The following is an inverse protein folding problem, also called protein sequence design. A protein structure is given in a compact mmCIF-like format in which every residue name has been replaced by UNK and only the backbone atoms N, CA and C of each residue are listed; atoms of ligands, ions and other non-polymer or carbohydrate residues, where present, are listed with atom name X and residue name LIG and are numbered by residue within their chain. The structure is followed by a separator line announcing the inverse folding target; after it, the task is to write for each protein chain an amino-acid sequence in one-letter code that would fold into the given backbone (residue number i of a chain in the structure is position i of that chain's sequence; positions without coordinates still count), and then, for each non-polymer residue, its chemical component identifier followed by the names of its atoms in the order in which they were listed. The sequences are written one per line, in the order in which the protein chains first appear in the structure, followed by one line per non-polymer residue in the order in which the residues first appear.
data_IF_206680109409
#
_entry.id   IF_206680109409
#
_cell.length_a   1.000
_cell.length_b   1.000
_cell.length_c   1.000
_cell.angle_alpha   90.00
_cell.angle_beta   90.00
_cell.angle_gamma   90.00
#
_symmetry.space_group_name_H-M   'P 1'
#
loop_
_entity.id
_entity.type
_entity.pdbx_description
1 polymer ?
#
# COMPACT_ATOMS: atom_id res chain seq x y z
N UNK A 1 -12.59 36.19 -41.98
CA UNK A 1 -11.86 34.92 -42.17
C UNK A 1 -10.76 35.04 -41.30
N UNK A 2 -11.26 34.68 -39.87
CA UNK A 2 -10.20 33.73 -39.07
C UNK A 2 -9.73 32.82 -39.17
N UNK A 3 -8.77 32.38 -39.64
CA UNK A 3 -8.45 30.70 -39.35
C UNK A 3 -7.95 30.05 -38.05
N UNK A 4 -9.05 29.56 -37.24
CA UNK A 4 -8.74 28.89 -35.85
C UNK A 4 -7.84 28.26 -36.64
N UNK A 5 -6.36 27.68 -36.38
CA UNK A 5 -5.37 27.27 -36.19
C UNK A 5 -5.94 25.72 -35.45
N UNK A 6 -6.16 24.72 -36.17
CA UNK A 6 -7.00 23.23 -35.53
C UNK A 6 -5.15 23.18 -34.66
N UNK A 7 -5.20 23.12 -33.72
CA UNK A 7 -3.89 22.40 -33.05
C UNK A 7 -4.29 21.04 -33.13
N UNK A 8 -3.45 20.00 -33.53
CA UNK A 8 -3.68 18.64 -33.92
C UNK A 8 -3.29 18.02 -32.67
N UNK A 9 -4.13 18.19 -31.35
CA UNK A 9 -4.02 17.79 -30.54
C UNK A 9 -3.45 15.77 -30.07
N UNK A 10 -3.51 15.25 -31.32
CA UNK A 10 -2.96 13.89 -31.24
C UNK A 10 -1.63 13.53 -31.43
N UNK A 11 -0.80 15.10 -31.61
CA UNK A 11 0.61 14.85 -31.35
C UNK A 11 1.28 15.44 -30.15
N UNK A 12 0.41 15.87 -28.74
CA UNK A 12 0.68 16.82 -27.77
C UNK A 12 1.41 15.60 -26.75
N UNK A 13 2.84 15.59 -26.35
CA UNK A 13 3.39 14.63 -25.51
C UNK A 13 3.03 14.67 -24.48
N UNK A 14 2.17 15.65 -23.70
CA UNK A 14 1.23 15.75 -22.64
C UNK A 14 0.20 14.90 -22.76
N UNK A 15 -0.20 14.99 -23.88
CA UNK A 15 -1.76 14.42 -23.71
C UNK A 15 -1.68 13.30 -23.79
N UNK A 16 -0.49 12.20 -24.65
CA UNK A 16 0.38 11.39 -24.99
C UNK A 16 0.59 10.49 -23.83
N UNK A 17 1.16 11.49 -22.68
CA UNK A 17 1.07 10.67 -21.11
C UNK A 17 0.00 10.37 -20.65
N UNK A 18 -0.89 11.58 -20.40
CA UNK A 18 -1.82 11.41 -19.88
C UNK A 18 -2.77 9.92 -20.30
N UNK A 19 -2.61 9.81 -21.86
CA UNK A 19 -3.89 8.74 -22.45
C UNK A 19 -2.53 7.55 -21.61
N UNK A 20 -1.63 7.37 -21.84
CA UNK A 20 -0.84 5.91 -21.49
C UNK A 20 -0.80 5.92 -20.21
N UNK A 21 -1.55 6.81 -19.22
CA UNK A 21 -1.37 6.65 -17.61
C UNK A 21 -3.06 6.86 -17.48
N UNK A 22 -4.13 6.42 -18.21
CA UNK A 22 -5.76 6.47 -17.75
C UNK A 22 -5.44 4.83 -18.47
N UNK A 23 -4.75 4.21 -19.61
CA UNK A 23 -5.34 3.15 -19.96
C UNK A 23 -4.17 1.91 -19.13
N UNK A 24 -3.31 2.53 -18.21
CA UNK A 24 -2.05 1.45 -17.44
C UNK A 24 -3.14 1.45 -15.89
N UNK A 25 -4.06 2.33 -15.60
CA UNK A 25 -4.65 3.16 -14.53
C UNK A 25 -6.02 2.02 -14.89
N UNK A 26 -6.51 1.53 -16.01
CA UNK A 26 -7.54 0.98 -16.52
C UNK A 26 -7.00 -0.36 -16.47
N UNK A 27 -5.97 -0.84 -17.21
CA UNK A 27 -5.54 -2.56 -16.53
C UNK A 27 -5.10 -2.95 -15.57
N UNK A 28 -4.83 -1.76 -14.50
CA UNK A 28 -4.73 -2.27 -13.17
C UNK A 28 -6.12 -2.59 -12.53
N UNK A 29 -6.80 -1.86 -12.62
CA UNK A 29 -7.95 -2.09 -12.11
C UNK A 29 -8.97 -3.28 -12.91
N UNK A 30 -9.05 -3.77 -13.46
CA UNK A 30 -9.28 -4.73 -14.23
C UNK A 30 -8.96 -5.80 -14.49
N UNK A 31 -7.34 -6.16 -14.12
CA UNK A 31 -6.80 -7.05 -14.09
C UNK A 31 -6.23 -7.39 -12.77
N UNK A 32 -6.51 -8.73 -12.23
CA UNK A 32 -6.13 -9.01 -11.05
C UNK A 32 -4.95 -9.53 -10.30
N UNK A 33 -4.47 -9.09 -9.60
CA UNK A 33 -3.06 -9.50 -8.75
C UNK A 33 -3.16 -10.49 -7.71
N UNK A 34 -4.40 -10.86 -7.18
CA UNK A 34 -4.32 -11.98 -6.41
C UNK A 34 -3.85 -13.06 -6.82
N UNK A 35 -3.51 -14.30 -7.88
CA UNK A 35 -2.86 -15.39 -7.96
C UNK A 35 -1.29 -14.64 -7.17
N UNK A 36 -0.88 -13.43 -7.57
CA UNK A 36 0.70 -13.27 -7.17
C UNK A 36 0.86 -12.67 -5.52
N UNK A 37 -0.28 -11.93 -5.47
CA UNK A 37 -0.37 -11.91 -3.66
C UNK A 37 -0.73 -13.34 -2.75
N UNK A 38 -1.45 -14.01 -3.35
CA UNK A 38 -1.39 -15.06 -3.00
C UNK A 38 0.18 -15.86 -2.74
N UNK A 39 0.46 -15.79 -3.41
CA UNK A 39 2.59 -16.59 -3.30
C UNK A 39 2.68 -15.01 -2.27
N UNK A 40 2.74 -14.31 -2.38
CA UNK A 40 3.27 -13.13 -1.20
C UNK A 40 3.01 -13.10 0.36
N UNK A 41 1.65 -13.22 -0.16
CA UNK A 41 1.01 -13.87 1.10
C UNK A 41 1.60 -15.13 2.00
N UNK A 42 1.88 -16.45 1.44
CA UNK A 42 1.95 -17.22 2.05
C UNK A 42 3.93 -17.36 2.62
N UNK A 43 4.59 -16.45 1.70
CA UNK A 43 6.01 -16.65 2.19
C UNK A 43 6.04 -15.43 3.43
N UNK A 44 5.65 -14.04 3.62
CA UNK A 44 5.20 -12.73 4.30
C UNK A 44 4.71 -14.02 5.75
N UNK A 45 3.52 -14.91 5.77
CA UNK A 45 3.35 -15.69 6.92
C UNK A 45 4.34 -16.25 7.42
N UNK A 46 4.74 -16.50 6.60
CA UNK A 46 6.20 -17.63 6.73
C UNK A 46 7.08 -16.94 7.57
N UNK A 47 7.52 -15.87 6.92
CA UNK A 47 8.49 -14.95 7.68
C UNK A 47 7.70 -14.01 8.78
N UNK A 48 7.15 -13.81 9.35
CA UNK A 48 6.36 -13.06 10.72
C UNK A 48 6.61 -14.41 11.80
N UNK A 49 6.10 -15.34 11.49
CA UNK A 49 5.82 -16.82 12.25
C UNK A 49 7.75 -17.23 12.40
N UNK A 50 8.53 -16.85 11.69
CA UNK A 50 10.08 -17.16 11.89
C UNK A 50 10.68 -15.87 12.90
N UNK A 51 10.03 -15.14 12.48
CA UNK A 51 10.05 -13.74 13.78
C UNK A 51 9.57 -14.19 14.61
N UNK A 52 8.88 -14.81 14.82
CA UNK A 52 7.62 -15.16 16.52
C UNK A 52 6.53 -14.41 16.53
N UNK A 53 6.13 -14.13 15.29
CA UNK A 53 4.58 -13.67 15.53
C UNK A 53 3.64 -15.01 15.03
N UNK A 54 3.05 -14.88 16.50
CA UNK A 54 2.17 -15.97 16.07
C UNK A 54 1.03 -15.86 16.65
N UNK A 55 0.60 -14.33 17.42
CA UNK A 55 -0.67 -14.00 17.90
C UNK A 55 -0.65 -12.35 17.69
N UNK A 56 -1.96 -11.74 17.79
CA UNK A 56 -2.19 -10.63 17.70
C UNK A 56 -3.32 -9.85 16.15
N UNK A 57 -3.46 -8.82 16.97
CA UNK A 57 -4.07 -7.48 15.85
C UNK A 57 -3.36 -7.26 14.58
N UNK A 58 -4.20 -7.69 13.25
CA UNK A 58 -3.54 -7.58 12.32
C UNK A 58 -4.49 -6.47 11.54
N UNK A 59 -4.11 -5.56 11.11
CA UNK A 59 -4.73 -4.54 9.51
C UNK A 59 -4.34 -4.83 8.50
N UNK A 60 -4.95 -5.64 7.60
CA UNK A 60 -4.52 -5.38 6.07
C UNK A 60 -5.22 -4.56 5.00
N UNK A 61 -4.24 -3.40 4.16
CA UNK A 61 -5.43 -2.50 3.22
C UNK A 61 -4.75 -2.65 1.96
N UNK A 62 -5.51 -1.85 0.87
CA UNK A 62 -5.48 -2.21 -0.52
C UNK A 62 -5.49 -3.19 -0.97
N UNK A 63 -5.04 -3.39 -2.19
CA UNK A 63 -5.10 -4.41 -3.27
C UNK A 63 -5.52 -6.01 -2.67
N UNK A 64 -6.19 -6.88 -2.63
CA UNK A 64 -6.50 -8.02 -2.01
C UNK A 64 -6.07 -8.04 -0.81
N UNK A 65 -6.40 -6.85 0.22
CA UNK A 65 -6.25 -6.94 1.28
C UNK A 65 -7.00 -8.37 2.21
N UNK A 66 -7.82 -9.00 1.84
CA UNK A 66 -8.49 -10.40 2.16
C UNK A 66 -7.42 -11.61 2.34
N UNK A 67 -6.42 -11.10 0.98
CA UNK A 67 -5.29 -12.70 0.53
C UNK A 67 -4.56 -12.14 1.44
N UNK A 68 -4.29 -10.98 2.02
CA UNK A 68 -3.12 -10.91 3.20
C UNK A 68 -3.40 -11.27 4.13
N UNK A 69 -4.68 -11.38 4.84
CA UNK A 69 -5.07 -12.49 6.02
C UNK A 69 -5.26 -13.68 6.04
N UNK A 70 -5.44 -14.42 4.80
CA UNK A 70 -5.86 -15.54 4.34
C UNK A 70 -7.33 -15.88 4.31
N UNK A 71 -7.74 -14.95 4.08
CA UNK A 71 -9.36 -14.96 3.85
C UNK A 71 -9.98 -15.58 2.90
N UNK A 72 -10.26 -16.01 2.44
CA UNK A 72 -11.60 -16.29 1.24
C UNK A 72 -12.16 -15.29 0.51
N UNK A 73 -12.23 -15.21 -0.85
CA UNK A 73 -12.98 -13.92 -1.52
C UNK A 73 -13.86 -14.74 -1.84
N UNK A 74 -15.14 -13.56 -1.13
CA UNK A 74 -16.66 -13.87 -1.69
C UNK A 74 -16.71 -12.80 -2.98
N UNK A 75 -17.64 -12.97 -3.64
CA UNK A 75 -18.00 -12.46 -4.97
C UNK A 75 -17.16 -11.50 -5.56
N UNK A 76 -15.79 -11.87 -6.14
CA UNK A 76 -15.29 -11.17 -7.20
C UNK A 76 -14.73 -10.19 -6.23
N UNK A 77 -14.42 -9.44 -5.54
CA UNK A 77 -13.56 -8.33 -4.99
C UNK A 77 -13.09 -8.16 -3.71
N UNK A 78 -12.00 -7.80 -3.49
CA UNK A 78 -11.72 -8.32 -1.83
C UNK A 78 -11.99 -6.98 -1.70
N UNK A 79 -12.34 -6.47 0.18
CA UNK A 79 -12.45 -5.11 0.88
C UNK A 79 -11.01 -4.53 0.52
N UNK A 80 -11.26 -3.09 0.67
CA UNK A 80 -9.81 -2.59 0.93
C UNK A 80 -9.32 -2.38 2.11
N UNK A 81 -10.24 -2.63 3.25
CA UNK A 81 -9.49 -3.37 4.17
C UNK A 81 -9.74 -4.32 5.06
N UNK A 82 -9.07 -4.82 5.41
CA UNK A 82 -9.62 -6.45 6.92
C UNK A 82 -8.72 -5.96 7.89
N UNK A 83 -9.86 -5.74 9.16
CA UNK A 83 -8.71 -6.42 10.75
C UNK A 83 -9.24 -7.37 11.25
N UNK A 84 -8.31 -8.16 11.66
CA UNK A 84 -8.21 -10.04 11.95
C UNK A 84 -7.65 -9.24 13.26
N UNK A 85 -8.65 -10.48 14.07
CA UNK A 85 -7.52 -10.98 15.61
C UNK A 85 -6.99 -12.62 15.10
N UNK A 86 -5.19 -12.80 14.99
CA UNK A 86 -4.77 -13.73 14.74
C UNK A 86 -4.82 -14.63 15.94
N UNK A 87 -4.67 -15.38 15.91
CA UNK A 87 -4.41 -16.87 17.20
C UNK A 87 -3.91 -18.06 16.41
N UNK A 88 -3.13 -18.48 17.72
CA UNK A 88 -2.45 -19.54 17.44
C UNK A 88 -2.83 -20.69 16.98
N UNK A 89 -4.05 -20.74 16.28
CA UNK A 89 -5.16 -21.88 16.23
C UNK A 89 -5.44 -21.59 14.09
N UNK A 90 -4.08 -21.14 13.38
CA UNK A 90 -4.32 -20.97 12.10
C UNK A 90 -5.54 -20.23 11.15
N UNK A 91 -6.67 -20.00 12.22
CA UNK A 91 -8.12 -19.41 11.67
C UNK A 91 -7.99 -18.36 12.44
N UNK A 92 -8.28 -16.82 11.82
CA UNK A 92 -8.72 -15.82 12.21
C UNK A 92 -9.87 -15.84 13.13
N UNK A 93 -9.77 -15.51 14.48
CA UNK A 93 -10.88 -15.99 15.39
C UNK A 93 -12.05 -14.81 14.84
N UNK A 94 -11.33 -13.72 14.46
CA UNK A 94 -12.88 -12.66 14.39
C UNK A 94 -12.21 -11.54 13.34
N UNK A 95 -13.29 -11.35 12.75
CA UNK A 95 -13.17 -10.76 11.14
C UNK A 95 -14.23 -9.31 10.97
N UNK A 96 -13.43 -8.03 11.18
CA UNK A 96 -14.24 -7.37 10.71
C UNK A 96 -13.79 -6.79 9.30
N UNK A 97 -14.96 -6.86 8.62
CA UNK A 97 -14.97 -5.53 7.50
C UNK A 97 -15.16 -4.23 7.58
N UNK A 98 -13.68 -3.39 7.82
CA UNK A 98 -13.53 -1.97 8.20
C UNK A 98 -13.35 -1.38 6.65
N UNK A 99 -14.48 -0.62 7.01
CA UNK A 99 -14.31 0.70 5.80
C UNK A 99 -13.51 1.79 6.67
N UNK A 100 -12.22 1.90 6.32
CA UNK A 100 -11.16 2.36 7.67
C UNK A 100 -11.60 3.88 6.81
N UNK A 101 -12.34 4.78 7.99
CA UNK A 101 -11.88 6.41 7.92
C UNK A 101 -10.53 5.73 8.88
N UNK A 102 -9.28 6.29 8.80
CA UNK A 102 -7.92 5.56 9.36
C UNK A 102 -8.30 6.32 10.67
N UNK A 103 -8.19 5.53 11.97
CA UNK A 103 -8.47 6.09 13.16
C UNK A 103 -7.04 6.79 13.73
N UNK A 104 -7.82 8.25 13.82
CA UNK A 104 -6.74 9.03 14.72
C UNK A 104 -5.89 8.91 16.06
N UNK A 105 -6.08 7.32 16.05
CA UNK A 105 -5.22 6.84 16.77
C UNK A 105 -4.28 5.72 16.98
N UNK A 106 -2.75 6.23 17.52
CA UNK A 106 -1.58 4.96 17.27
C UNK A 106 -1.50 4.08 17.96
N UNK A 107 -0.64 3.23 17.94
CA UNK A 107 -0.22 1.88 18.40
C UNK A 107 -1.88 0.66 18.60
N UNK A 108 -1.70 0.56 17.65
CA UNK A 108 -3.32 0.04 17.04
C UNK A 108 -3.01 -1.82 16.80
N UNK A 109 -2.31 -2.05 16.00
CA UNK A 109 -2.12 -3.46 15.15
C UNK A 109 -0.64 -4.01 15.88
N UNK A 110 -0.74 -5.28 15.87
CA UNK A 110 1.04 -5.60 16.34
C UNK A 110 1.28 -6.07 14.64
N UNK A 111 0.48 -6.43 13.72
CA UNK A 111 1.20 -6.21 12.28
C UNK A 111 0.28 -5.53 11.08
N UNK A 112 0.60 -4.20 10.49
CA UNK A 112 0.38 -3.85 9.23
C UNK A 112 0.71 -4.85 8.08
N UNK A 113 -0.24 -4.72 6.97
CA UNK A 113 0.02 -5.58 5.72
C UNK A 113 -0.62 -4.43 4.65
N UNK A 114 -0.17 -3.90 3.33
CA UNK A 114 -0.93 -2.89 3.11
C UNK A 114 -0.14 -2.75 1.24
N UNK A 115 -1.05 -3.58 0.69
CA UNK A 115 -0.72 -2.81 -1.24
C UNK A 115 -0.97 -1.46 -1.37
N UNK A 116 -0.12 -0.64 -1.16
CA UNK A 116 -0.52 0.73 -1.63
C UNK A 116 -0.73 0.64 -2.93
N UNK A 117 -1.83 2.24 -2.77
CA UNK A 117 -2.04 2.54 -4.41
C UNK A 117 -1.36 2.32 -5.89
N UNK A 118 -1.43 1.63 -6.99
CA UNK A 118 -0.86 1.86 -8.03
C UNK A 118 0.72 1.68 -7.56
N UNK A 119 1.21 0.73 -6.97
CA UNK A 119 2.78 0.36 -6.47
C UNK A 119 3.13 -0.42 -7.72
N UNK A 120 2.23 -1.14 -8.30
CA UNK A 120 2.95 -1.96 -9.90
C UNK A 120 2.66 -0.96 -10.67
N UNK A 121 1.93 -0.12 -11.08
CA UNK A 121 1.81 0.79 -12.07
C UNK A 121 3.03 1.51 -12.74
N UNK A 122 2.91 1.67 -14.06
CA UNK A 122 3.91 2.56 -14.50
C UNK A 122 3.52 3.88 -14.70
N UNK A 123 3.48 4.74 -14.37
CA UNK A 123 3.00 6.64 -14.71
C UNK A 123 4.49 7.12 -15.56
N UNK A 124 3.49 8.35 -16.59
CA UNK A 124 4.31 8.71 -17.54
C UNK A 124 4.24 10.03 -16.93
N UNK A 125 2.91 10.68 -16.96
CA UNK A 125 3.15 11.93 -16.25
C UNK A 125 3.38 12.15 -15.01
N UNK A 126 4.67 13.56 -14.87
CA UNK A 126 5.21 13.39 -13.78
C UNK A 126 4.35 14.15 -12.74
N UNK A 127 3.37 14.69 -13.20
CA UNK A 127 2.25 15.22 -12.18
C UNK A 127 1.97 14.21 -11.26
N UNK A 128 1.39 12.91 -12.45
CA UNK A 128 0.80 11.66 -11.23
C UNK A 128 1.40 10.88 -10.67
N UNK A 129 3.11 10.90 -11.16
CA UNK A 129 4.43 10.50 -10.58
C UNK A 129 4.50 11.00 -8.81
N UNK A 130 4.29 12.05 -8.93
CA UNK A 130 4.58 13.16 -7.62
C UNK A 130 3.28 13.00 -6.94
N UNK A 131 2.16 12.50 -7.31
CA UNK A 131 0.84 12.51 -6.42
C UNK A 131 0.68 10.91 -6.33
N UNK A 132 1.25 10.32 -6.82
CA UNK A 132 1.49 8.45 -6.19
C UNK A 132 2.85 8.86 -5.28
N UNK A 133 3.95 9.25 -5.23
CA UNK A 133 4.48 9.45 -4.34
C UNK A 133 4.08 9.98 -2.97
N UNK A 134 3.65 10.73 -3.12
CA UNK A 134 3.41 11.65 -1.77
C UNK A 134 1.95 11.23 -0.95
N UNK A 135 1.05 10.73 -1.54
CA UNK A 135 -0.01 9.79 -1.31
C UNK A 135 0.69 8.17 -0.26
N UNK A 136 1.91 7.59 -1.11
CA UNK A 136 2.19 6.32 -0.57
C UNK A 136 3.50 6.05 0.55
N UNK A 137 4.21 7.95 0.33
CA UNK A 137 4.58 8.41 1.66
C UNK A 137 3.88 8.72 2.58
N UNK A 138 2.86 9.30 2.83
CA UNK A 138 2.04 9.70 3.82
C UNK A 138 1.16 8.53 4.07
N UNK A 139 0.90 7.56 3.37
CA UNK A 139 0.45 6.13 3.91
C UNK A 139 1.60 5.42 4.92
N UNK A 140 2.70 5.22 4.30
CA UNK A 140 3.81 4.39 4.81
C UNK A 140 4.34 5.08 6.32
N UNK A 141 4.26 6.31 6.32
CA UNK A 141 4.21 6.68 7.90
C UNK A 141 2.91 6.82 8.43
N UNK A 142 1.78 7.32 7.90
CA UNK A 142 0.54 6.81 9.08
C UNK A 142 0.41 5.04 9.32
N UNK A 143 0.63 4.46 8.38
CA UNK A 143 0.55 2.30 8.60
C UNK A 143 1.79 2.36 9.73
N UNK A 144 3.42 2.64 9.36
CA UNK A 144 4.03 2.83 10.03
C UNK A 144 3.80 3.17 12.10
N UNK A 145 2.95 4.49 12.45
CA UNK A 145 2.41 4.58 13.28
C UNK A 145 1.37 3.95 13.96
N UNK A 146 0.13 3.43 13.00
CA UNK A 146 -0.52 2.62 13.74
C UNK A 146 0.05 0.96 14.06
N UNK A 147 0.69 0.76 13.87
CA UNK A 147 1.61 -0.84 14.27
C UNK A 147 2.19 -0.37 15.79
N UNK A 148 2.23 -1.21 16.55
CA UNK A 148 2.64 -1.10 18.00
C UNK A 148 4.07 -1.19 17.88
N UNK A 149 4.54 -0.41 18.92
CA UNK A 149 6.21 -0.65 19.31
C UNK A 149 6.46 -2.04 19.29
N UNK A 150 7.80 -2.58 18.27
CA UNK A 150 7.85 -3.88 18.03
C UNK A 150 7.17 -4.99 17.33
N UNK A 151 6.15 -4.30 16.98
CA UNK A 151 5.46 -4.77 15.69
C UNK A 151 6.06 -4.75 14.45
N UNK A 152 5.04 -5.18 13.32
CA UNK A 152 5.42 -5.05 11.76
C UNK A 152 4.94 -4.11 10.91
N UNK A 153 5.16 -3.13 10.05
CA UNK A 153 4.82 -2.53 9.18
C UNK A 153 5.55 -3.59 7.55
N UNK A 154 4.05 -4.41 6.96
CA UNK A 154 4.67 -4.51 5.25
C UNK A 154 3.86 -3.74 4.51
N UNK A 155 5.03 -2.99 3.58
CA UNK A 155 4.56 -2.34 2.59
C UNK A 155 5.03 -2.80 1.40
N UNK A 156 3.70 -3.03 0.85
CA UNK A 156 4.10 -3.14 -1.25
C UNK A 156 4.12 -1.86 -1.79
N UNK A 157 5.23 -1.21 -2.13
CA UNK A 157 5.48 0.23 -2.36
C UNK A 157 5.91 0.46 -4.04
N UNK A 158 5.27 1.35 -4.62
CA UNK A 158 6.22 1.11 -5.46
C UNK A 158 7.43 1.78 -5.04
N UNK A 159 8.24 1.37 -6.66
CA UNK A 159 10.32 1.02 -6.34
C UNK A 159 10.58 3.02 -5.87
N UNK A 160 9.74 3.88 -6.81
CA UNK A 160 9.70 5.31 -6.53
C UNK A 160 9.67 5.90 -4.65
N UNK A 161 9.22 5.00 -3.70
CA UNK A 161 9.08 5.43 -2.34
C UNK A 161 10.68 5.08 -1.48
N UNK A 162 12.04 4.15 -2.69
CA UNK A 162 12.98 3.52 -2.09
C UNK A 162 13.97 4.33 -3.11
N UNK A 163 13.75 4.72 -4.22
CA UNK A 163 15.39 5.19 -5.23
C UNK A 163 14.65 7.22 -5.63
N UNK A 164 13.80 7.29 -4.95
CA UNK A 164 13.84 8.61 -4.90
C UNK A 164 15.18 9.16 -4.46
N UNK A 165 16.02 9.90 -5.20
CA UNK A 165 16.95 10.76 -4.98
C UNK A 165 16.54 11.73 -3.43
N UNK A 166 15.40 12.32 -3.30
CA UNK A 166 15.38 13.60 -2.36
C UNK A 166 14.21 11.99 -1.21
N UNK A 167 15.39 12.44 -0.12
CA UNK A 167 15.15 11.45 0.88
C UNK A 167 13.86 12.08 2.09
N UNK A 168 13.03 12.82 1.72
CA UNK A 168 12.20 13.20 2.43
C UNK A 168 11.16 12.27 3.45
N UNK A 169 10.19 11.29 2.05
CA UNK A 169 9.82 10.37 3.00
C UNK A 169 10.44 9.82 3.80
N UNK A 170 11.60 9.02 3.30
CA UNK A 170 12.27 7.73 3.92
C UNK A 170 13.33 8.44 5.11
N UNK A 171 13.42 9.95 5.58
CA UNK A 171 13.79 10.63 6.82
C UNK A 171 12.64 10.64 7.75
N UNK A 172 11.46 11.07 7.13
CA UNK A 172 9.94 10.93 8.01
C UNK A 172 9.90 9.29 8.62
N UNK A 173 10.07 8.47 8.04
CA UNK A 173 9.97 7.69 8.23
C UNK A 173 10.93 6.35 9.23
N UNK A 174 12.22 7.02 9.01
CA UNK A 174 12.99 6.51 9.94
C UNK A 174 13.38 6.57 10.99
N UNK A 175 12.53 7.83 11.89
CA UNK A 175 12.64 7.91 12.98
C UNK A 175 11.39 7.07 13.92
N UNK A 176 10.58 6.89 13.08
CA UNK A 176 9.49 5.70 13.52
C UNK A 176 9.84 4.34 13.38
N UNK A 177 10.35 4.04 12.46
CA UNK A 177 10.39 2.45 12.08
C UNK A 177 11.67 1.95 11.26
N UNK A 178 12.41 0.96 11.82
CA UNK A 178 13.58 0.66 11.21
C UNK A 178 13.14 -0.73 9.91
N UNK A 179 13.80 -0.47 8.94
CA UNK A 179 13.93 -1.58 7.59
C UNK A 179 14.72 -2.57 8.25
N UNK A 180 13.85 -3.61 8.50
CA UNK A 180 14.22 -5.22 8.80
C UNK A 180 15.09 -5.72 7.48
N UNK A 181 14.33 -5.09 6.11
CA UNK A 181 14.43 -5.54 5.39
C UNK A 181 13.95 -5.21 3.99
N UNK A 182 13.85 -5.05 2.71
CA UNK A 182 13.35 -5.14 1.54
C UNK A 182 13.41 -6.17 0.68
N UNK A 183 12.65 -6.01 -0.62
CA UNK A 183 12.65 -7.08 -1.50
C UNK A 183 11.76 -6.59 -2.84
N UNK A 184 12.59 -6.13 -4.01
CA UNK A 184 12.41 -5.74 -5.16
C UNK A 184 12.06 -6.47 -6.06
N UNK A 185 10.32 -6.58 -6.32
CA UNK A 185 9.51 -7.18 -7.09
C UNK A 185 10.10 -7.04 -8.85
N UNK A 186 9.80 -7.90 -9.81
CA UNK A 186 9.75 -7.86 -11.04
C UNK A 186 8.99 -6.62 -11.62
N UNK A 187 9.18 -6.16 -13.00
CA UNK A 187 8.00 -5.49 -13.42
C UNK A 187 7.14 -6.73 -13.55
N UNK A 188 5.71 -6.58 -13.42
CA UNK A 188 4.71 -7.44 -14.05
C UNK A 188 4.65 -8.65 -13.08
N UNK A 189 5.25 -8.34 -11.76
CA UNK A 189 5.17 -9.62 -10.71
C UNK A 189 3.74 -10.03 -10.03
N UNK A 190 3.00 -9.14 -10.30
CA UNK A 190 1.49 -8.60 -9.74
C UNK A 190 1.16 -9.09 -10.57
N UNK A 191 0.93 -8.64 -12.23
CA UNK A 191 -0.06 -8.87 -13.10
C UNK A 191 1.27 -8.47 -14.47
N UNK A 192 0.68 -9.37 -15.41
CA UNK A 192 1.71 -9.15 -16.41
C UNK A 192 1.10 -8.40 -17.62
N UNK A 193 1.16 -6.90 -17.65
CA UNK A 193 0.73 -5.47 -18.54
C UNK A 193 2.21 -5.03 -19.17
N UNK A 194 2.10 -5.74 -19.97
CA UNK A 194 3.68 -5.31 -21.27
C UNK A 194 3.85 -3.80 -21.42
N UNK A 195 4.77 -2.79 -20.87
CA UNK A 195 5.22 -1.66 -21.19
C UNK A 195 3.86 -0.51 -19.68
N UNK A 196 3.68 -0.86 -18.93
CA UNK A 196 2.47 -0.30 -17.97
C UNK A 196 2.59 -1.24 -16.66
N UNK A 197 3.64 -2.14 -16.75
CA UNK A 197 4.13 -2.60 -15.61
C UNK A 197 5.71 -1.57 -14.96
N UNK A 198 5.76 -2.01 -13.41
CA UNK A 198 6.94 -1.46 -13.17
C UNK A 198 7.14 -2.28 -11.69
N UNK A 199 8.36 -2.07 -11.03
CA UNK A 199 9.03 -2.59 -10.04
C UNK A 199 8.40 -2.31 -8.41
N UNK A 200 8.19 -3.43 -8.08
CA UNK A 200 7.81 -2.78 -6.38
C UNK A 200 8.33 -3.70 -5.33
N UNK A 201 8.20 -2.46 -4.56
CA UNK A 201 8.73 -2.82 -3.03
C UNK A 201 8.53 -3.01 -1.97
N UNK A 202 8.58 -4.81 -1.58
CA UNK A 202 8.11 -5.40 -0.12
C UNK A 202 8.78 -5.21 0.69
N UNK A 203 8.25 -3.88 1.43
CA UNK A 203 9.37 -2.96 2.66
C UNK A 203 8.47 -4.15 3.92
N UNK A 204 9.73 -4.43 4.87
CA UNK A 204 9.55 -4.94 6.29
C UNK A 204 10.06 -3.49 7.32
N UNK A 205 9.29 -3.23 7.69
CA UNK A 205 9.63 -2.38 8.38
C UNK A 205 9.12 -2.58 10.25
N UNK A 206 9.92 -2.27 11.40
CA UNK A 206 9.66 -2.68 12.66
C UNK A 206 9.46 -1.23 13.60
N UNK A 207 8.29 -0.98 13.91
CA UNK A 207 8.00 0.17 14.64
C UNK A 207 9.05 0.23 15.60
N UNK A 208 10.18 1.16 15.81
CA UNK A 208 11.15 1.23 17.02
C UNK A 208 10.58 1.46 18.28
N UNK A 209 10.71 0.55 19.31
CA UNK A 209 10.54 1.07 20.71
C UNK A 209 10.86 2.65 21.17
N UNK A 210 10.40 3.03 21.66
CA UNK A 210 10.92 3.83 22.96
C UNK A 210 12.26 4.06 23.65
N UNK A 211 13.70 4.74 23.24
CA UNK A 211 14.91 4.41 23.57
C UNK A 211 15.48 3.95 22.85
N UNK A 212 14.95 2.74 22.02
CA UNK A 212 16.31 2.33 20.83
C UNK A 212 16.42 3.47 19.99
N UNK A 213 18.23 3.50 19.72
CA UNK A 213 19.21 4.25 18.90
C UNK A 213 18.03 3.67 16.94
N UNK A 214 18.58 4.75 16.31
CA UNK A 214 17.57 4.71 14.84
C UNK A 214 19.58 3.64 14.09
N UNK A 215 18.37 2.87 13.31
CA UNK A 215 19.94 2.19 12.71
C UNK A 215 20.34 2.86 11.20
N UNK A 216 20.92 1.74 10.19
CA UNK A 216 21.30 2.58 9.25
C UNK A 216 21.01 3.37 8.48
N UNK A 217 21.47 4.67 7.86
CA UNK A 217 21.22 5.64 6.51
C UNK A 217 21.02 5.12 5.34
N UNK A 218 21.05 3.76 5.54
CA UNK A 218 21.00 3.25 3.56
C UNK A 218 19.86 3.42 3.41
N UNK A 219 18.78 3.09 4.30
CA UNK A 219 17.47 3.29 3.48
C UNK A 219 17.02 4.87 3.38
N UNK A 220 17.76 6.12 4.08
CA UNK A 220 17.62 7.17 3.29
C UNK A 220 17.96 7.45 2.47
N UNK A 221 19.33 6.78 1.99
CA UNK A 221 20.02 7.02 0.45
C UNK A 221 20.13 6.51 -0.37
N UNK A 222 20.31 7.21 -2.07
CA UNK A 222 20.15 6.49 -3.49
C UNK A 222 21.73 6.45 -3.39
N UNK A 223 22.23 5.69 -4.53
CA UNK A 223 23.17 5.66 -5.20
C UNK A 223 23.21 5.65 -6.44
N UNK A 224 23.91 5.97 -7.40
CA UNK A 224 23.55 6.52 -8.92
C UNK A 224 24.31 5.22 -9.57
N UNK A 225 23.30 3.85 -10.20
CA UNK A 225 24.33 2.82 -10.94
C UNK A 225 24.31 3.37 -12.53
N UNK A 226 25.29 2.94 -13.22
CA UNK A 226 25.59 2.67 -14.85
C UNK A 226 25.04 1.78 -15.13
N UNK A 227 23.80 1.42 -15.97
CA UNK A 227 23.10 0.27 -16.24
C UNK A 227 22.50 0.29 -18.07
N UNK A 228 22.36 -0.13 -18.81
CA UNK A 228 22.30 0.04 -20.44
C UNK A 228 22.41 1.31 -20.75
N UNK A 229 23.63 1.74 -20.61
CA UNK A 229 24.35 2.52 -20.90
C UNK A 229 23.40 4.24 -20.64
N UNK A 230 22.52 3.95 -19.23
CA UNK A 230 21.95 5.14 -18.90
C UNK A 230 22.62 4.93 -16.88
N UNK A 231 22.28 6.16 -16.60
CA UNK A 231 22.63 6.57 -15.06
C UNK A 231 21.24 6.10 -14.36
N UNK A 232 21.11 5.65 -13.90
CA UNK A 232 19.54 5.44 -12.84
C UNK A 232 20.01 5.27 -11.12
N UNK A 233 19.36 6.05 -10.35
CA UNK A 233 19.16 5.99 -9.22
C UNK A 233 18.60 4.76 -8.94
N UNK A 234 19.11 4.41 -7.24
CA UNK A 234 18.83 2.89 -6.76
C UNK A 234 18.91 3.23 -5.23
N UNK A 235 18.04 3.00 -4.53
CA UNK A 235 18.44 3.16 -2.96
C UNK A 235 19.51 1.73 -1.98
N UNK A 236 20.56 2.84 -1.57
CA UNK A 236 21.80 2.15 -1.01
C UNK A 236 21.04 0.66 -0.37
N UNK A 237 20.34 0.31 -0.05
CA UNK A 237 19.90 -0.89 0.60
C UNK A 237 20.21 -1.86 -0.75
N UNK A 238 19.40 -1.83 -1.56
CA UNK A 238 19.55 -2.50 -2.70
C UNK A 238 20.26 -2.99 -3.06
N UNK A 239 21.43 -1.83 -3.55
CA UNK A 239 22.60 -1.76 -3.75
C UNK A 239 23.49 -2.54 -2.88
N UNK A 240 23.71 -2.18 -1.42
CA UNK A 240 23.69 -3.32 -0.05
C UNK A 240 23.75 -4.70 -0.36
N UNK A 241 22.36 -4.95 -0.80
CA UNK A 241 21.32 -6.16 -0.95
C UNK A 241 21.08 -6.69 -2.13
N UNK A 242 21.78 -6.69 -3.20
CA UNK A 242 21.49 -7.17 -4.54
C UNK A 242 20.58 -8.15 -4.45
N UNK A 243 21.03 -9.25 -3.31
CA UNK A 243 19.99 -10.86 -3.27
C UNK A 243 18.66 -10.78 -3.20
N UNK A 244 18.22 -9.04 -2.89
CA UNK A 244 17.03 -9.00 -2.67
C UNK A 244 16.08 -8.54 -3.45
N UNK A 245 17.00 -7.77 -4.63
CA UNK A 245 16.22 -8.09 -6.07
C UNK A 245 16.14 -8.99 -6.95
N UNK A 246 14.29 -9.75 -7.46
CA UNK A 246 14.53 -10.73 -7.18
C UNK A 246 14.27 -10.60 -9.01
N UNK A 247 15.71 -10.19 -9.53
CA UNK A 247 16.07 -10.31 -11.22
C UNK A 247 16.84 -9.56 -11.58
N UNK A 248 17.23 -9.47 -12.73
CA UNK A 248 18.21 -8.53 -13.61
C UNK A 248 17.89 -6.90 -13.19
N UNK A 249 18.54 -6.14 -12.98
CA UNK A 249 18.54 -4.75 -12.55
C UNK A 249 18.98 -4.09 -14.41
N UNK A 250 17.93 -3.32 -14.79
CA UNK A 250 18.21 -2.64 -16.19
C UNK A 250 17.56 -1.03 -16.34
N UNK A 251 17.66 -0.35 -16.90
CA UNK A 251 17.27 0.81 -17.25
C UNK A 251 15.94 0.42 -17.87
N UNK A 252 14.81 1.27 -17.53
CA UNK A 252 13.36 1.66 -18.05
C UNK A 252 13.48 1.78 -19.64
N UNK A 253 13.01 1.51 -20.33
CA UNK A 253 13.37 1.68 -21.80
C UNK A 253 12.25 2.66 -21.92
N UNK A 254 10.92 2.64 -21.62
CA UNK A 254 9.81 3.56 -21.63
C UNK A 254 9.97 4.63 -20.42
N UNK A 255 10.63 4.86 -19.68
CA UNK A 255 10.82 6.13 -19.02
C UNK A 255 11.20 7.27 -19.96
N UNK A 256 10.41 7.96 -19.47
CA UNK A 256 10.31 9.44 -20.27
C UNK A 256 10.77 10.43 -19.16
N UNK A 257 11.73 11.01 -19.46
CA UNK A 257 12.58 11.64 -18.54
C UNK A 257 14.16 11.13 -17.89
N UNK A 258 13.72 11.14 -17.15
CA UNK A 258 15.38 10.67 -15.71
C UNK A 258 14.49 9.06 -16.06
N UNK A 259 16.35 8.30 -16.23
CA UNK A 259 16.26 7.37 -16.18
C UNK A 259 15.49 6.26 -15.07
N UNK A 260 14.44 5.23 -15.25
CA UNK A 260 13.74 5.25 -14.12
C UNK A 260 14.68 3.22 -14.17
N UNK A 261 14.54 2.34 -13.05
CA UNK A 261 15.04 1.46 -12.68
C UNK A 261 13.54 0.44 -13.27
N UNK A 262 14.27 -0.72 -13.59
CA UNK A 262 13.20 -1.77 -14.05
C UNK A 262 13.95 -3.01 -13.92
N UNK A 263 13.39 -3.82 -13.25
CA UNK A 263 13.47 -5.23 -13.00
C UNK A 263 13.24 -6.44 -14.06
N UNK A 264 14.15 -7.23 -14.47
CA UNK A 264 13.20 -8.13 -14.98
C UNK A 264 13.74 -9.47 -14.55
N UNK A 265 12.54 -11.25 -14.89
CA UNK A 265 12.79 -11.95 -14.05
C UNK A 265 12.04 -12.99 -15.37
N UNK A 266 12.33 -14.33 -14.94
CA UNK A 266 11.65 -15.52 -15.25
C UNK A 266 10.46 -15.86 -14.79
N UNK A 267 9.59 -15.91 -15.17
CA UNK A 267 7.71 -15.63 -14.91
C UNK A 267 7.67 -16.57 -13.91
N UNK A 268 7.81 -17.80 -13.77
CA UNK A 268 7.90 -18.89 -13.20
C UNK A 268 8.02 -18.59 -11.63
N UNK A 269 9.71 -17.82 -11.34
CA UNK A 269 10.64 -17.42 -10.44
C UNK A 269 9.69 -16.99 -8.49
N UNK A 270 8.99 -16.21 -9.13
CA UNK A 270 8.54 -15.45 -8.46
C UNK A 270 8.44 -15.86 -6.49
N UNK A 271 7.98 -16.74 -6.36
CA UNK A 271 7.58 -17.81 -5.27
C UNK A 271 8.81 -18.11 -4.39
N UNK A 272 9.78 -19.35 -5.39
CA UNK A 272 11.08 -19.44 -4.85
C UNK A 272 11.76 -18.43 -4.20
N UNK A 273 12.29 -17.63 -5.28
CA UNK A 273 13.20 -16.35 -5.33
C UNK A 273 12.86 -14.95 -4.18
N UNK A 274 11.26 -15.19 -3.80
CA UNK A 274 10.45 -14.49 -3.01
C UNK A 274 10.98 -15.20 -1.40
N UNK A 275 10.95 -16.51 -1.52
CA UNK A 275 10.81 -17.35 -0.37
C UNK A 275 12.50 -17.54 -0.02
N UNK A 276 13.70 -17.24 -0.58
CA UNK A 276 15.02 -17.25 -0.82
C UNK A 276 15.16 -15.59 -0.10
N UNK A 277 14.88 -14.62 -0.47
CA UNK A 277 15.14 -13.64 -0.05
C UNK A 277 14.04 -13.13 1.32
N UNK A 278 12.78 -13.52 1.87
CA UNK A 278 12.23 -13.19 3.04
C UNK A 278 12.98 -14.08 3.82
N UNK A 279 13.58 -15.55 3.17
CA UNK A 279 14.28 -15.96 4.30
C UNK A 279 15.72 -15.26 4.94
N UNK A 280 16.88 -14.56 4.15
CA UNK A 280 17.56 -13.64 4.21
C UNK A 280 17.19 -12.66 4.97
N UNK A 281 16.06 -11.78 4.97
CA UNK A 281 15.48 -10.99 5.59
C UNK A 281 15.40 -11.46 7.24
N UNK A 282 14.74 -12.57 7.59
CA UNK A 282 14.31 -13.18 8.50
C UNK A 282 15.67 -13.22 9.18
N UNK A 283 16.39 -14.48 8.49
CA UNK A 283 18.19 -14.69 9.28
C UNK A 283 18.74 -13.33 9.90
N UNK A 284 18.84 -12.38 8.83
CA UNK A 284 19.87 -10.61 9.38
C UNK A 284 18.91 -10.66 10.87
N UNK A 285 17.27 -10.09 10.91
CA UNK A 285 16.33 -9.35 11.59
C UNK A 285 16.44 -10.34 12.49
N UNK A 286 16.62 -11.57 12.87
CA UNK A 286 16.91 -12.67 14.32
C UNK A 286 18.60 -12.28 14.64
N UNK A 287 19.13 -12.54 13.98
CA UNK A 287 20.96 -11.89 14.43
C UNK A 287 20.80 -10.42 14.92
N UNK A 288 19.94 -9.92 14.57
CA UNK A 288 20.07 -8.27 14.76
C UNK A 288 19.17 -8.24 16.05
N UNK A 289 18.41 -9.18 16.34
CA UNK A 289 17.40 -9.40 17.88
C UNK A 289 16.43 -8.39 17.88
N UNK A 290 15.79 -8.67 16.24
CA UNK A 290 14.70 -7.64 15.68
C UNK A 290 13.87 -8.38 15.82
N UNK A 291 13.33 -9.47 16.29
CA UNK A 291 12.50 -10.31 16.57
C UNK A 291 11.12 -9.60 16.86
N UNK A 292 10.08 -10.33 16.52
CA UNK A 292 8.55 -9.75 17.32
C UNK A 292 8.48 -9.77 18.97
N UNK A 293 8.86 -8.50 19.21
CA UNK A 293 8.19 -8.10 20.90
C UNK A 293 7.42 -7.54 20.97
N UNK A 294 6.56 -8.31 21.41
CA UNK A 294 4.80 -7.48 21.78
C UNK A 294 5.01 -6.88 22.63
N UNK A 295 4.80 -5.55 22.71
CA UNK A 295 4.31 -4.68 24.07
C UNK A 295 3.57 -4.90 24.87
N UNK A 296 4.04 -5.80 26.31
CA UNK A 296 3.82 -6.27 26.98
C UNK A 296 2.93 -5.00 27.73
N UNK A 297 2.86 -3.77 27.83
CA UNK A 297 2.37 -2.67 28.33
C UNK A 297 0.92 -1.89 27.89
N UNK A 298 0.62 -2.91 26.77
CA UNK A 298 -0.81 -2.43 25.96
C UNK A 298 -1.37 -3.86 26.09
N UNK A 299 -1.14 -4.56 26.64
CA UNK A 299 -2.09 -5.86 26.49
C UNK A 299 -3.35 -6.10 27.74
N UNK A 300 -3.89 -4.29 27.72
CA UNK A 300 -4.82 -4.23 28.64
C UNK A 300 -6.48 -4.33 27.03
N UNK A 301 -7.46 -5.05 27.15
CA UNK A 301 -7.93 -5.38 26.26
C UNK A 301 -8.91 -4.07 26.25
N UNK A 302 -8.26 -3.18 25.38
CA UNK A 302 -9.06 -1.56 25.08
C UNK A 302 -10.29 -2.38 24.36
N UNK A 303 -11.40 -2.81 24.73
CA UNK A 303 -12.79 -2.75 24.01
C UNK A 303 -12.66 -1.67 23.12
N UNK A 304 -12.69 -1.67 21.27
CA UNK A 304 -12.69 -0.69 20.74
C UNK A 304 -14.10 0.03 21.39
N UNK A 305 -14.49 1.24 20.94
CA UNK A 305 -16.13 1.55 20.97
C UNK A 305 -16.37 0.50 19.62
N UNK A 306 -17.49 -0.35 19.79
CA UNK A 306 -17.99 -0.87 18.32
C UNK A 306 -18.61 0.56 17.92
N UNK A 307 -18.35 0.94 16.55
CA UNK A 307 -19.44 1.48 15.53
C UNK A 307 -19.91 0.50 15.53
N UNK A 308 -21.48 1.33 16.01
CA UNK A 308 -23.03 0.22 15.76
C UNK A 308 -23.18 0.04 14.36
N UNK A 309 -23.33 -1.48 14.19
CA UNK A 309 -23.41 -2.01 13.24
C UNK A 309 -24.78 -1.23 12.47
N UNK A 310 -24.98 -0.75 11.67
CA UNK A 310 -26.14 -0.41 11.22
C UNK A 310 -26.89 -1.43 9.81
N UNK A 311 -27.77 -1.80 11.09
CA UNK A 311 -28.12 -3.04 10.51
C UNK A 311 -29.78 -2.48 9.20
N UNK A 312 -28.80 -3.28 8.15
CA UNK A 312 -30.31 -2.97 7.51
C UNK A 312 -31.38 -3.86 6.95
N UNK A 313 -32.05 -3.42 8.33
CA UNK A 313 -33.43 -3.73 8.82
C UNK A 313 -34.35 -2.78 9.51
N UNK A 314 -35.01 -1.70 8.98
CA UNK A 314 -36.06 -0.91 9.40
C UNK A 314 -36.19 0.05 8.99
N UNK A 315 -36.22 -0.05 6.99
CA UNK A 315 -37.00 1.10 6.00
C UNK A 315 -38.11 0.06 5.86
N UNK A 316 -39.18 -0.08 6.59
CA UNK A 316 -40.75 -0.23 6.06
C UNK A 316 -41.20 0.47 7.26
N UNK A 317 -42.23 1.37 6.95
CA UNK A 317 -43.23 1.76 8.37
C UNK A 317 -42.57 3.07 8.83
N UNK A 318 -42.90 4.20 9.27
CA UNK A 318 -44.43 4.71 8.93
C UNK A 318 -44.08 6.41 8.21
N UNK A 319 -45.20 6.50 7.29
CA UNK A 319 -44.88 7.71 6.44
C UNK A 319 -45.88 8.47 8.16
N UNK A 320 -45.49 9.87 8.97
CA UNK A 320 -46.57 10.74 9.58
C UNK A 320 -47.59 11.65 8.73
N UNK A 321 -48.93 11.52 8.89
CA UNK A 321 -50.14 12.32 8.30
C UNK A 321 -49.38 13.50 8.95
N UNK A 322 -50.22 14.71 7.58
CA UNK A 322 -50.08 15.98 8.18
C UNK A 322 -51.01 16.44 9.12
N UNK A 323 -50.28 17.51 10.08
CA UNK A 323 -51.13 18.11 11.00
C UNK A 323 -51.75 19.17 10.12
N UNK A 324 -52.93 19.66 11.04
CA UNK A 324 -53.30 20.82 10.78
C UNK A 324 -53.29 22.24 10.78
N UNK A 325 -53.35 23.00 9.83
CA UNK A 325 -53.24 24.49 10.21
C UNK A 325 -54.24 24.82 10.64
N UNK A 326 -53.72 26.19 12.34
CA UNK A 326 -55.20 27.22 12.66
C UNK A 326 -55.50 28.55 12.30
N UNK A 327 -56.34 28.10 12.00
CA UNK A 327 -57.07 29.13 11.66
C UNK A 327 -56.37 30.91 12.11
N UNK A 328 -56.39 31.79 11.03
CA UNK A 328 -56.20 33.26 11.90
C UNK A 328 -57.03 33.89 10.27
N UNK A 329 -58.12 34.92 11.05
CA UNK A 329 -58.97 35.16 10.50
C UNK A 329 -58.79 36.62 9.50
N UNK A 330 -59.48 36.42 8.76
CA UNK A 330 -60.05 38.20 7.60
C UNK A 330 -59.38 39.37 7.61
N UNK A 331 -58.90 39.83 6.80
CA UNK A 331 -59.48 41.13 6.23
C UNK A 331 -60.10 40.69 4.58
N UNK A 332 -60.87 41.23 4.00
CA UNK A 332 -60.96 41.59 3.18
C UNK A 332 -60.71 43.22 2.69
N UNK A 333 -60.75 42.80 0.90
CA UNK A 333 -61.41 43.12 -0.25
C UNK A 333 -60.45 43.36 -1.40
N UNK A 334 -60.86 43.29 -2.57
CA UNK A 334 -60.72 44.20 -3.69
C UNK A 334 -59.84 43.95 -4.80
N UNK A 335 -60.37 42.93 -5.87
CA UNK A 335 -61.25 43.68 -7.34
C UNK A 335 -59.25 43.23 -8.09
N UNK A 336 -59.17 42.53 -9.30
CA UNK A 336 -59.15 42.53 -10.08
C UNK A 336 -59.84 43.52 -11.18
N UNK A 337 -58.76 44.41 -12.55
CA UNK A 337 -59.16 44.35 -13.96
C UNK A 337 -57.79 43.89 -14.54
#
# INVERSE_FOLDING_TARGET
MTGEAYRDDANDPHALRLEADHLALEDHTTTSAQPAHRIIATHLWTMLRDLGFTEGRVLALGDDAATFIGLPHTDGSSPASVVADITDTRTPSTQFLVQLRLPKAHDRFDVVIASLPYNDVRLQDPGHVIVRRTVQAQLALTLATLTRSGGYTILLASHDLMDQPFPEARRHLHPVADLLGAVRLPAGAHRRLPGLDSPTDLLVLRHRPDGESSRSQDFERTTTIHVDDRDVEINTYFENNISQVLGTVGADPLAWGPAAVTISSAPDRLGRDLAEALSNVTAEALRAGLAYTPDTIHRRPQRPPVGEPIRQRDRQAAHPAPHPHPRSVHRHTGLER
#
